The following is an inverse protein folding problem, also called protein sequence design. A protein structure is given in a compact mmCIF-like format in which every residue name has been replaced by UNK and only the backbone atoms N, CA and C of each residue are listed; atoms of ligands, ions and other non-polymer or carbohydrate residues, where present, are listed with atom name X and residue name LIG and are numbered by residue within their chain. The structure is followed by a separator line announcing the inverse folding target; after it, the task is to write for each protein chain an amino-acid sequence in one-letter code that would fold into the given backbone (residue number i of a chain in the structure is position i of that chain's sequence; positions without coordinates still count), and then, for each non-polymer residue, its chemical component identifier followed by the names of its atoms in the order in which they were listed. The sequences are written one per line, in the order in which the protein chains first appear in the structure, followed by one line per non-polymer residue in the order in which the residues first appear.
data_IF_804149271460
#
_entry.id   IF_804149271460
#
_cell.length_a   1.000
_cell.length_b   1.000
_cell.length_c   1.000
_cell.angle_alpha   90.00
_cell.angle_beta   90.00
_cell.angle_gamma   90.00
#
_symmetry.space_group_name_H-M   'P 1'
#
loop_
_entity.id
_entity.type
_entity.pdbx_description
1 polymer ?
#
# COMPACT_ATOMS: atom_id res chain seq x y z
N UNK A 1 27.69 -22.42 -33.55
CA UNK A 1 27.58 -20.77 -32.66
C UNK A 1 26.81 -20.49 -31.75
N UNK A 2 26.74 -19.98 -30.44
CA UNK A 2 26.01 -19.28 -29.62
C UNK A 2 25.25 -18.42 -30.38
N UNK A 3 23.64 -18.30 -30.20
CA UNK A 3 23.09 -17.30 -30.96
C UNK A 3 23.48 -16.04 -30.26
N UNK A 4 23.58 -14.73 -30.53
CA UNK A 4 23.60 -13.41 -30.13
C UNK A 4 22.46 -12.99 -30.16
N UNK A 5 21.76 -12.57 -28.73
CA UNK A 5 20.45 -11.99 -28.36
C UNK A 5 20.76 -10.50 -27.65
N UNK A 6 20.52 -9.33 -28.20
CA UNK A 6 20.36 -7.98 -27.93
C UNK A 6 19.20 -7.60 -27.06
N UNK A 7 19.58 -7.98 -25.54
CA UNK A 7 18.38 -8.15 -24.68
C UNK A 7 18.35 -7.08 -23.72
N UNK A 8 17.06 -6.80 -22.84
CA UNK A 8 17.33 -6.25 -21.78
C UNK A 8 16.00 -7.14 -20.89
N UNK A 9 16.86 -7.31 -19.54
CA UNK A 9 16.09 -8.24 -19.01
C UNK A 9 14.71 -8.07 -18.44
N UNK A 10 14.82 -6.87 -18.06
CA UNK A 10 12.94 -6.30 -17.74
C UNK A 10 12.29 -6.39 -18.74
N UNK A 11 12.61 -6.14 -20.22
CA UNK A 11 11.52 -5.80 -21.01
C UNK A 11 10.74 -7.60 -21.18
N UNK A 12 9.56 -7.64 -20.88
CA UNK A 12 8.44 -8.37 -21.25
C UNK A 12 8.56 -9.05 -22.33
N UNK A 13 8.72 -8.46 -23.78
CA UNK A 13 9.56 -9.35 -25.05
C UNK A 13 10.51 -10.05 -25.19
N UNK A 14 11.76 -9.27 -24.59
CA UNK A 14 13.15 -10.23 -24.26
C UNK A 14 12.71 -11.26 -23.50
N UNK A 15 12.23 -11.07 -22.66
CA UNK A 15 11.53 -12.37 -21.66
C UNK A 15 11.26 -13.48 -22.55
N UNK A 16 10.14 -13.34 -22.89
CA UNK A 16 9.33 -14.67 -23.98
C UNK A 16 9.98 -15.02 -25.25
N UNK A 17 11.49 -14.44 -25.46
CA UNK A 17 12.18 -15.22 -26.62
C UNK A 17 13.44 -15.78 -25.77
N UNK A 18 14.01 -15.26 -24.70
CA UNK A 18 14.92 -16.04 -23.29
C UNK A 18 13.81 -17.70 -23.01
N UNK A 19 12.46 -17.21 -22.27
CA UNK A 19 12.06 -19.06 -22.22
C UNK A 19 11.72 -19.54 -23.21
N UNK A 20 11.37 -18.95 -24.28
CA UNK A 20 11.58 -20.20 -25.55
C UNK A 20 12.84 -20.85 -25.71
N UNK A 21 14.06 -19.92 -26.04
CA UNK A 21 15.35 -21.04 -25.95
C UNK A 21 15.65 -21.97 -25.00
N UNK A 22 14.82 -21.10 -23.21
CA UNK A 22 15.43 -22.09 -22.81
C UNK A 22 14.43 -23.41 -22.82
N UNK A 23 13.20 -23.61 -23.04
CA UNK A 23 12.18 -24.42 -23.88
C UNK A 23 12.82 -25.08 -24.71
N UNK A 24 13.66 -24.82 -25.31
CA UNK A 24 14.43 -25.49 -26.83
C UNK A 24 15.65 -25.77 -26.47
N UNK A 25 16.04 -25.60 -25.33
CA UNK A 25 17.71 -26.05 -24.89
C UNK A 25 19.01 -25.37 -25.94
N UNK A 26 18.61 -24.31 -26.05
CA UNK A 26 19.44 -23.01 -27.20
C UNK A 26 19.84 -22.23 -26.11
N UNK A 27 21.09 -22.27 -26.38
CA UNK A 27 22.31 -21.29 -25.70
C UNK A 27 22.10 -20.24 -26.42
N UNK A 28 21.82 -18.91 -25.96
CA UNK A 28 22.12 -17.92 -26.07
C UNK A 28 23.17 -16.92 -25.56
N UNK A 29 24.21 -16.08 -26.38
CA UNK A 29 25.04 -15.31 -25.88
C UNK A 29 24.29 -13.92 -25.50
N UNK A 30 23.74 -13.38 -24.22
CA UNK A 30 22.97 -12.21 -24.26
C UNK A 30 24.01 -11.09 -24.19
N UNK A 31 23.71 -10.03 -24.55
CA UNK A 31 24.40 -8.79 -24.95
C UNK A 31 23.13 -7.62 -24.60
N UNK A 32 23.75 -7.48 -23.27
CA UNK A 32 23.00 -6.16 -22.43
C UNK A 32 22.88 -5.00 -23.12
N UNK A 33 21.57 -4.30 -23.69
CA UNK A 33 21.35 -3.05 -24.16
C UNK A 33 20.33 -2.17 -23.17
N UNK A 34 20.84 -1.65 -22.79
CA UNK A 34 19.89 -0.28 -21.29
C UNK A 34 19.09 0.21 -22.13
N UNK A 35 17.90 0.18 -22.30
CA UNK A 35 17.33 1.36 -22.94
C UNK A 35 16.64 2.74 -22.29
N UNK A 36 16.98 2.90 -21.02
CA UNK A 36 17.28 4.21 -20.44
C UNK A 36 19.02 5.35 -20.32
N UNK A 37 19.76 4.26 -20.65
CA UNK A 37 21.06 4.54 -20.87
C UNK A 37 21.00 5.15 -22.73
N UNK A 38 20.25 4.68 -23.58
CA UNK A 38 20.15 4.58 -25.13
C UNK A 38 20.82 3.97 -25.70
N UNK A 39 21.21 2.66 -25.27
CA UNK A 39 22.23 1.94 -26.00
C UNK A 39 21.37 1.59 -27.15
N UNK A 40 20.33 1.29 -27.71
CA UNK A 40 19.57 1.34 -28.35
C UNK A 40 19.55 2.21 -29.93
N UNK A 41 20.26 3.02 -29.56
CA UNK A 41 20.33 4.69 -30.60
C UNK A 41 21.61 4.71 -30.83
N UNK A 42 22.92 3.39 -30.28
CA UNK A 42 24.16 3.81 -30.41
C UNK A 42 24.53 3.28 -31.81
N UNK A 43 25.79 3.96 -32.71
CA UNK A 43 25.83 3.89 -33.91
C UNK A 43 25.74 2.31 -34.46
N UNK A 44 26.63 1.29 -33.53
CA UNK A 44 26.67 -0.28 -33.49
C UNK A 44 25.58 -0.88 -33.62
N UNK A 45 24.33 -0.38 -32.80
CA UNK A 45 22.93 -1.30 -32.57
C UNK A 45 22.62 -0.72 -33.86
N UNK A 46 22.75 0.76 -34.12
CA UNK A 46 21.35 1.11 -35.47
C UNK A 46 22.28 0.28 -36.58
N UNK A 47 23.28 0.28 -37.02
CA UNK A 47 23.65 -0.75 -38.26
C UNK A 47 23.57 -1.94 -38.13
N UNK A 48 23.08 -2.39 -37.19
CA UNK A 48 22.71 -3.72 -36.95
C UNK A 48 21.05 -4.10 -37.26
N UNK A 49 20.44 -3.06 -37.24
CA UNK A 49 18.73 -2.89 -36.08
C UNK A 49 18.39 -1.54 -36.71
N UNK A 50 18.19 -1.50 -38.01
CA UNK A 50 17.51 0.43 -37.82
C UNK A 50 16.41 0.59 -36.94
N UNK A 51 15.35 0.05 -36.80
CA UNK A 51 14.56 -0.44 -36.16
C UNK A 51 14.31 0.17 -34.69
N UNK A 52 15.60 0.03 -34.40
CA UNK A 52 16.60 0.27 -32.77
C UNK A 52 15.59 -0.24 -31.33
N UNK A 53 14.97 -1.77 -32.06
CA UNK A 53 13.96 -2.74 -31.25
C UNK A 53 14.79 -3.71 -30.56
N UNK A 54 14.29 -4.14 -29.27
CA UNK A 54 15.02 -5.40 -28.73
C UNK A 54 13.76 -6.11 -28.29
N UNK A 55 13.56 -7.61 -28.15
CA UNK A 55 15.09 -7.69 -28.42
C UNK A 55 15.28 -8.31 -30.07
N UNK A 56 17.21 -8.29 -30.28
CA UNK A 56 17.08 -8.88 -31.74
C UNK A 56 18.04 -9.74 -31.69
N UNK A 57 18.23 -10.59 -32.53
CA UNK A 57 19.03 -11.70 -32.60
C UNK A 57 19.87 -11.93 -33.87
N UNK A 58 21.22 -12.52 -33.90
CA UNK A 58 22.20 -12.89 -34.83
C UNK A 58 22.51 -14.58 -34.60
N UNK A 59 22.19 -14.49 -36.38
CA UNK A 59 22.29 -16.45 -35.89
C UNK A 59 23.42 -16.44 -36.98
N UNK A 60 24.36 -16.65 -37.32
CA UNK A 60 25.24 -17.39 -38.46
C UNK A 60 25.14 -15.86 -39.62
N UNK A 61 25.03 -14.67 -38.79
CA UNK A 61 25.07 -13.64 -39.96
C UNK A 61 23.33 -13.18 -40.10
N UNK A 62 22.26 -14.25 -39.83
CA UNK A 62 21.26 -13.65 -40.38
C UNK A 62 20.42 -12.47 -39.15
N UNK A 63 20.17 -11.62 -39.34
CA UNK A 63 19.47 -10.85 -38.10
C UNK A 63 18.29 -10.51 -38.32
N UNK A 64 17.31 -10.81 -37.04
CA UNK A 64 16.07 -10.95 -36.87
C UNK A 64 15.66 -9.84 -35.51
N UNK A 65 14.41 -9.28 -36.04
CA UNK A 65 13.89 -8.60 -34.29
C UNK A 65 12.40 -8.80 -34.61
N UNK A 66 11.62 -8.53 -33.49
CA UNK A 66 10.44 -9.13 -32.93
C UNK A 66 10.51 -10.07 -32.31
N UNK A 67 10.06 -9.98 -31.02
CA UNK A 67 9.91 -11.17 -30.39
C UNK A 67 9.18 -12.45 -30.61
N UNK A 68 8.55 -12.46 -31.16
CA UNK A 68 7.21 -13.66 -31.79
C UNK A 68 7.78 -14.10 -33.01
N UNK A 69 8.36 -13.11 -33.78
CA UNK A 69 9.41 -13.48 -35.28
C UNK A 69 9.99 -14.85 -34.87
N UNK A 70 11.21 -13.79 -33.90
CA UNK A 70 12.62 -14.83 -33.18
C UNK A 70 11.57 -16.10 -32.39
N UNK A 71 10.44 -16.15 -31.97
CA UNK A 71 10.40 -17.15 -31.00
C UNK A 71 10.13 -18.49 -32.31
N UNK A 72 9.14 -17.90 -33.34
CA UNK A 72 8.64 -18.85 -34.29
C UNK A 72 10.23 -19.18 -35.36
N UNK A 73 11.07 -18.21 -35.46
CA UNK A 73 12.24 -18.87 -36.25
C UNK A 73 13.40 -19.74 -35.10
N UNK A 74 13.34 -19.68 -33.58
CA UNK A 74 14.03 -20.48 -33.29
C UNK A 74 13.40 -21.87 -33.23
N UNK A 75 11.94 -22.10 -33.11
CA UNK A 75 10.98 -22.64 -33.16
C UNK A 75 11.67 -23.81 -34.74
N UNK A 76 11.07 -22.95 -35.56
CA UNK A 76 11.44 -23.52 -36.73
C UNK A 76 13.24 -23.93 -37.11
N UNK A 77 13.57 -23.38 -36.97
CA UNK A 77 15.61 -23.84 -37.22
C UNK A 77 15.98 -25.16 -36.42
N UNK A 78 15.62 -24.68 -34.91
CA UNK A 78 16.42 -25.39 -34.15
C UNK A 78 15.70 -26.73 -33.53
N UNK A 79 14.26 -26.87 -33.37
CA UNK A 79 13.22 -27.62 -32.88
C UNK A 79 12.28 -27.56 -34.02
N UNK A 80 12.10 -27.82 -34.83
CA UNK A 80 11.10 -28.33 -36.24
C UNK A 80 9.82 -28.93 -35.75
N UNK A 81 10.29 -29.92 -35.03
CA UNK A 81 9.17 -30.86 -34.60
C UNK A 81 8.69 -30.64 -32.94
N UNK A 82 9.25 -29.71 -32.27
CA UNK A 82 8.61 -29.06 -30.94
C UNK A 82 7.16 -28.60 -31.09
N UNK A 83 6.70 -29.49 -29.94
CA UNK A 83 5.16 -28.74 -29.70
C UNK A 83 4.85 -27.47 -29.36
N UNK A 84 6.03 -27.23 -29.54
CA UNK A 84 6.31 -25.50 -28.95
C UNK A 84 5.43 -25.14 -30.31
N UNK A 85 5.84 -25.13 -31.35
CA UNK A 85 5.29 -24.51 -32.65
C UNK A 85 4.86 -25.24 -33.78
N UNK A 86 3.99 -26.28 -33.59
CA UNK A 86 3.32 -27.36 -34.31
C UNK A 86 3.82 -27.16 -35.70
N UNK A 87 3.81 -28.17 -36.76
CA UNK A 87 4.35 -28.34 -38.08
C UNK A 87 2.20 -28.35 -38.71
N UNK A 88 1.49 -29.02 -38.07
CA UNK A 88 0.17 -29.32 -38.19
C UNK A 88 -0.62 -27.83 -38.42
N UNK A 89 -1.08 -27.90 -40.00
CA UNK A 89 -1.42 -26.35 -40.08
C UNK A 89 -2.49 -26.10 -39.06
N UNK A 90 -3.54 -26.75 -39.03
CA UNK A 90 -4.53 -26.48 -38.17
C UNK A 90 -3.83 -26.35 -36.56
N UNK A 91 -3.13 -26.75 -36.01
CA UNK A 91 -2.55 -26.69 -34.89
C UNK A 91 -1.52 -25.62 -34.89
N UNK A 92 -0.95 -24.82 -35.88
CA UNK A 92 0.07 -24.23 -35.87
C UNK A 92 -0.86 -22.75 -36.10
N UNK A 93 -1.74 -22.94 -37.07
CA UNK A 93 -3.00 -21.27 -37.35
C UNK A 93 -3.31 -21.06 -35.56
N UNK A 94 -3.55 -22.02 -34.63
CA UNK A 94 -4.26 -22.01 -33.36
C UNK A 94 -3.02 -21.05 -32.80
N UNK A 95 -1.91 -21.13 -32.76
CA UNK A 95 -0.72 -20.87 -32.14
C UNK A 95 -0.48 -19.57 -32.51
N UNK A 96 -0.61 -19.27 -34.00
CA UNK A 96 -0.40 -17.94 -34.42
C UNK A 96 -1.50 -17.19 -34.49
N UNK A 97 -3.11 -17.27 -34.40
CA UNK A 97 -3.61 -16.26 -33.92
C UNK A 97 -3.53 -15.88 -32.39
N UNK A 98 -3.13 -16.91 -31.63
CA UNK A 98 -3.06 -16.55 -30.28
C UNK A 98 -1.97 -15.24 -30.20
N UNK A 99 -0.61 -15.40 -30.57
CA UNK A 99 0.15 -14.35 -30.89
C UNK A 99 0.18 -13.38 -31.36
N UNK A 100 -0.51 -13.33 -32.48
CA UNK A 100 -1.60 -11.96 -33.08
C UNK A 100 -2.67 -11.46 -31.76
N UNK A 101 -3.73 -12.18 -31.38
CA UNK A 101 -4.24 -11.60 -30.26
C UNK A 101 -4.26 -10.88 -29.39
N UNK A 102 -2.32 -11.64 -28.90
CA UNK A 102 -1.54 -11.19 -27.47
C UNK A 102 -1.00 -9.65 -27.88
N UNK A 103 -0.57 -9.46 -29.28
CA UNK A 103 -0.70 -8.03 -29.45
C UNK A 103 -1.83 -6.73 -28.82
N UNK A 104 -3.05 -7.32 -28.98
CA UNK A 104 -3.58 -6.93 -28.17
C UNK A 104 -4.47 -5.98 -27.10
N UNK A 105 -4.16 -7.16 -26.58
CA UNK A 105 -4.07 -7.22 -25.36
C UNK A 105 -2.86 -6.58 -24.05
N UNK A 106 -1.58 -6.92 -25.51
CA UNK A 106 -1.02 -6.34 -24.35
C UNK A 106 -0.69 -5.00 -24.48
N UNK A 107 -0.96 -3.90 -25.63
CA UNK A 107 -1.33 -2.67 -25.30
C UNK A 107 -2.31 -1.91 -24.69
N UNK A 108 -3.56 -2.94 -24.04
CA UNK A 108 -4.69 -2.85 -23.23
C UNK A 108 -3.97 -2.91 -21.80
N UNK A 109 -2.99 -3.92 -21.80
CA UNK A 109 -2.59 -4.18 -20.09
C UNK A 109 -1.20 -3.00 -19.80
N UNK A 110 -0.39 -2.66 -21.14
CA UNK A 110 0.10 -0.93 -21.00
C UNK A 110 -0.60 0.38 -20.78
N UNK A 111 -1.59 0.46 -21.61
CA UNK A 111 -2.28 1.59 -21.28
C UNK A 111 -3.19 1.42 -20.15
N UNK A 112 -3.88 0.78 -19.51
CA UNK A 112 -4.59 -0.08 -18.48
C UNK A 112 -4.19 0.02 -17.12
N UNK A 113 -2.92 -0.41 -17.11
CA UNK A 113 -2.21 -1.37 -16.09
C UNK A 113 -0.82 -0.59 -15.54
N UNK A 114 0.27 -0.67 -16.91
CA UNK A 114 1.15 0.17 -16.54
C UNK A 114 1.74 1.76 -16.48
N UNK A 115 0.26 1.91 -16.99
CA UNK A 115 0.35 3.49 -17.15
C UNK A 115 0.30 4.03 -14.95
N UNK A 116 -0.35 3.31 -15.07
CA UNK A 116 -0.73 4.00 -13.49
C UNK A 116 0.12 3.57 -12.50
N UNK A 117 1.05 2.11 -12.96
CA UNK A 117 2.12 1.59 -12.21
C UNK A 117 3.54 2.39 -12.12
N UNK A 118 3.75 3.28 -13.99
CA UNK A 118 4.94 3.61 -13.81
C UNK A 118 4.98 5.45 -13.85
N UNK A 119 3.96 6.12 -14.25
CA UNK A 119 3.49 7.38 -13.86
C UNK A 119 2.55 7.62 -12.59
N UNK A 120 1.71 6.94 -12.42
CA UNK A 120 1.20 7.20 -10.69
C UNK A 120 -0.04 7.90 -10.95
N UNK A 121 -0.35 7.93 -12.55
CA UNK A 121 -1.69 8.57 -13.00
C UNK A 121 -2.99 7.40 -13.53
N UNK A 122 -4.05 7.59 -13.02
CA UNK A 122 -4.77 6.64 -13.23
C UNK A 122 -5.38 6.86 -14.62
N UNK A 123 -5.64 5.72 -15.65
CA UNK A 123 -5.73 5.90 -17.27
C UNK A 123 -6.96 6.27 -16.99
N UNK A 124 -6.92 6.81 -18.28
CA UNK A 124 -8.31 7.30 -18.75
C UNK A 124 -9.34 5.79 -19.14
N UNK A 125 -10.78 6.42 -18.58
CA UNK A 125 -11.80 5.67 -18.75
C UNK A 125 -11.90 4.60 -19.78
N UNK A 126 -11.84 5.30 -21.73
CA UNK A 126 -11.45 4.10 -22.11
C UNK A 126 -10.71 3.17 -22.27
N UNK A 127 -9.37 3.46 -21.97
CA UNK A 127 -8.31 2.65 -21.72
C UNK A 127 -8.47 1.43 -20.21
N UNK A 128 -9.19 1.84 -19.37
CA UNK A 128 -9.87 0.94 -18.44
C UNK A 128 -10.64 -0.32 -18.83
N UNK A 129 -11.44 -0.10 -20.42
CA UNK A 129 -12.71 -0.43 -20.44
C UNK A 129 -12.37 -1.29 -21.10
N UNK A 130 -11.12 -1.03 -22.18
CA UNK A 130 -10.62 -1.60 -23.29
C UNK A 130 -9.89 -2.92 -22.71
N UNK A 131 -8.98 -2.26 -21.34
CA UNK A 131 -8.39 -3.96 -20.97
C UNK A 131 -9.36 -4.24 -20.34
N UNK A 132 -10.97 -4.35 -19.43
CA UNK A 132 -11.69 -5.15 -18.88
C UNK A 132 -11.95 -5.90 -20.20
N UNK A 133 -12.31 -5.25 -20.90
CA UNK A 133 -12.98 -6.35 -22.11
C UNK A 133 -12.21 -7.66 -22.82
N UNK A 134 -10.92 -7.07 -23.26
CA UNK A 134 -9.63 -7.71 -23.62
C UNK A 134 -9.54 -8.95 -22.64
N UNK A 135 -9.36 -8.36 -21.59
CA UNK A 135 -8.98 -9.81 -20.20
C UNK A 135 -10.69 -10.27 -20.13
N UNK A 136 -11.54 -10.38 -20.37
CA UNK A 136 -12.83 -10.65 -20.39
C UNK A 136 -12.97 -11.72 -21.28
N UNK A 137 -12.39 -10.93 -22.73
CA UNK A 137 -12.88 -12.06 -23.89
C UNK A 137 -11.36 -13.16 -23.50
N UNK A 138 -10.16 -13.05 -23.15
CA UNK A 138 -8.90 -13.87 -22.94
C UNK A 138 -9.07 -15.28 -21.86
N UNK A 139 -9.78 -14.45 -20.85
CA UNK A 139 -10.21 -15.44 -19.63
C UNK A 139 -11.70 -16.54 -20.80
N UNK A 140 -12.58 -15.93 -21.44
CA UNK A 140 -13.35 -17.28 -22.03
C UNK A 140 -12.94 -17.59 -23.35
N UNK A 141 -11.25 -17.19 -23.90
CA UNK A 141 -10.63 -17.88 -25.00
C UNK A 141 -10.11 -18.86 -24.33
N UNK A 142 -9.07 -18.74 -23.23
CA UNK A 142 -8.21 -19.46 -21.95
C UNK A 142 -9.60 -20.73 -22.03
N UNK A 143 -10.96 -20.51 -21.12
CA UNK A 143 -11.83 -21.43 -20.43
C UNK A 143 -11.13 -22.53 -20.02
N UNK A 144 -11.36 -23.68 -20.04
CA UNK A 144 -10.98 -24.57 -18.92
C UNK A 144 -9.25 -25.56 -19.89
N UNK A 145 -8.78 -24.92 -20.78
CA UNK A 145 -7.86 -25.35 -20.78
C UNK A 145 -6.31 -25.58 -20.23
N UNK A 146 -5.83 -26.14 -19.99
CA UNK A 146 -4.84 -26.19 -19.11
C UNK A 146 -3.33 -25.12 -20.01
N UNK A 147 -3.18 -25.05 -21.62
CA UNK A 147 -2.41 -23.94 -21.82
C UNK A 147 -3.76 -23.24 -22.75
N UNK A 148 -3.29 -22.35 -23.47
CA UNK A 148 -4.16 -21.60 -24.59
C UNK A 148 -4.03 -22.35 -25.91
N UNK A 149 -3.50 -23.03 -26.27
CA UNK A 149 -3.67 -24.09 -27.36
C UNK A 149 -4.00 -25.52 -27.20
N UNK A 150 -4.43 -25.57 -25.54
CA UNK A 150 -5.19 -26.93 -25.31
C UNK A 150 -3.92 -27.62 -24.37
N UNK A 151 -3.80 -28.90 -24.56
CA UNK A 151 -2.90 -29.53 -23.67
C UNK A 151 -1.62 -29.52 -23.28
N UNK A 152 -0.82 -28.51 -24.72
CA UNK A 152 0.66 -28.51 -24.61
C UNK A 152 0.63 -27.25 -24.30
N UNK A 153 1.94 -26.47 -23.77
CA UNK A 153 2.67 -25.67 -24.09
C UNK A 153 3.11 -25.25 -25.51
N UNK A 154 2.76 -23.94 -25.39
CA UNK A 154 3.34 -23.42 -26.87
C UNK A 154 4.32 -21.87 -26.49
N UNK A 155 4.63 -21.21 -27.67
CA UNK A 155 5.08 -19.83 -27.54
C UNK A 155 3.93 -19.09 -27.60
N UNK A 156 2.78 -19.41 -27.80
CA UNK A 156 1.47 -18.85 -27.58
C UNK A 156 1.50 -18.09 -26.19
N UNK A 157 1.83 -19.72 -25.17
CA UNK A 157 1.52 -19.14 -23.92
C UNK A 157 2.46 -18.51 -23.51
N UNK A 158 3.97 -18.75 -23.78
CA UNK A 158 4.98 -17.90 -23.31
C UNK A 158 5.02 -15.91 -23.42
N UNK A 159 4.31 -15.92 -24.54
CA UNK A 159 4.09 -15.30 -25.10
C UNK A 159 2.58 -13.79 -24.25
N UNK A 160 1.66 -14.67 -24.14
CA UNK A 160 0.71 -14.04 -23.46
C UNK A 160 1.39 -13.72 -21.60
N UNK A 161 2.12 -14.85 -21.46
CA UNK A 161 2.35 -15.10 -19.97
C UNK A 161 3.30 -13.65 -19.54
N UNK A 162 4.15 -13.06 -20.57
CA UNK A 162 4.84 -12.12 -19.95
C UNK A 162 4.10 -10.69 -20.49
N UNK A 163 2.64 -11.26 -21.40
CA UNK A 163 1.84 -9.63 -21.47
C UNK A 163 1.04 -9.64 -19.91
N UNK A 164 1.02 -10.81 -19.14
CA UNK A 164 -0.36 -11.21 -18.30
C UNK A 164 0.93 -10.75 -16.97
N UNK A 165 2.16 -10.64 -16.61
CA UNK A 165 2.52 -10.39 -15.42
C UNK A 165 2.08 -9.43 -14.90
N UNK A 166 2.47 -7.94 -15.38
CA UNK A 166 1.81 -7.21 -15.42
C UNK A 166 0.46 -7.00 -13.71
N UNK A 167 -0.26 -7.66 -14.47
CA UNK A 167 -1.54 -7.80 -13.39
C UNK A 167 -1.27 -8.74 -12.41
N UNK A 168 0.21 -9.32 -12.31
CA UNK A 168 0.33 -9.59 -10.93
C UNK A 168 1.23 -8.43 -9.95
N UNK A 169 1.84 -7.78 -10.99
CA UNK A 169 2.70 -7.11 -10.56
C UNK A 169 1.90 -5.95 -9.64
N UNK A 170 0.72 -5.59 -10.75
CA UNK A 170 0.20 -4.21 -10.10
C UNK A 170 -1.16 -4.83 -8.73
N UNK A 171 -1.02 -6.29 -8.15
CA UNK A 171 -2.55 -7.07 -8.10
C UNK A 171 -3.29 -6.54 -8.01
N UNK A 172 -3.80 -6.73 -9.88
CA UNK A 172 -4.64 -6.60 -10.56
C UNK A 172 -6.00 -7.24 -9.89
N UNK A 173 -7.08 -7.06 -9.56
CA UNK A 173 -8.03 -8.01 -9.25
C UNK A 173 -8.51 -8.88 -10.47
N UNK A 174 -8.45 -10.50 -10.07
CA UNK A 174 -9.08 -11.50 -11.55
C UNK A 174 -10.27 -12.20 -10.45
N UNK A 175 -10.71 -11.50 -9.49
CA UNK A 175 -11.62 -12.34 -9.02
C UNK A 175 -12.84 -12.84 -10.40
N UNK A 176 -13.07 -11.85 -11.16
CA UNK A 176 -14.20 -12.46 -11.68
C UNK A 176 -13.37 -12.85 -13.35
N UNK A 177 -12.15 -13.22 -13.33
CA UNK A 177 -11.36 -14.00 -14.36
C UNK A 177 -10.86 -15.20 -14.13
N UNK A 178 -11.53 -16.34 -13.37
CA UNK A 178 -11.49 -17.41 -13.19
C UNK A 178 -10.17 -18.16 -13.93
N UNK A 179 -10.66 -18.17 -15.05
CA UNK A 179 -9.74 -19.15 -15.62
C UNK A 179 -8.15 -18.79 -16.10
N UNK A 180 -8.00 -17.31 -16.51
CA UNK A 180 -6.79 -16.57 -16.70
C UNK A 180 -6.47 -16.86 -15.26
N UNK A 181 -7.22 -16.39 -14.00
CA UNK A 181 -6.25 -16.36 -13.08
C UNK A 181 -5.34 -17.91 -12.54
N UNK A 182 -6.44 -19.11 -13.26
CA UNK A 182 -6.11 -20.36 -12.75
C UNK A 182 -5.18 -20.76 -14.07
N UNK A 183 -4.82 -20.06 -14.90
CA UNK A 183 -3.97 -20.65 -16.26
C UNK A 183 -2.81 -20.13 -15.63
N UNK A 184 -2.59 -18.35 -15.40
CA UNK A 184 -1.32 -17.54 -15.31
C UNK A 184 -1.09 -18.08 -13.91
N UNK A 185 -1.40 -18.63 -12.95
CA UNK A 185 -0.93 -19.07 -11.60
C UNK A 185 -0.34 -20.32 -12.06
N UNK A 186 -0.97 -21.37 -12.90
CA UNK A 186 -0.67 -22.45 -13.17
C UNK A 186 1.21 -22.30 -13.80
N UNK A 187 1.12 -21.58 -15.03
CA UNK A 187 2.27 -21.27 -15.63
C UNK A 187 3.51 -20.55 -14.49
N UNK A 188 3.38 -19.60 -14.00
CA UNK A 188 4.30 -18.96 -13.33
C UNK A 188 4.41 -19.57 -11.95
N UNK A 189 3.89 -20.82 -11.29
CA UNK A 189 4.54 -21.99 -10.67
C UNK A 189 5.08 -22.43 -11.32
N UNK A 190 4.52 -23.00 -12.49
CA UNK A 190 4.89 -24.61 -13.04
C UNK A 190 6.03 -24.68 -13.90
N UNK A 191 6.55 -23.64 -14.31
CA UNK A 191 7.75 -23.28 -15.22
C UNK A 191 8.90 -22.90 -14.71
N UNK A 192 10.21 -24.04 -14.05
CA UNK A 192 11.44 -24.03 -13.02
C UNK A 192 11.81 -22.56 -13.25
N UNK A 193 12.00 -22.14 -15.08
CA UNK A 193 12.93 -20.84 -14.90
C UNK A 193 12.04 -19.02 -14.98
N UNK A 194 10.50 -19.58 -14.98
CA UNK A 194 9.77 -18.19 -14.67
C UNK A 194 10.42 -17.22 -13.54
N UNK A 195 10.67 -17.81 -12.68
CA UNK A 195 11.52 -17.28 -11.32
C UNK A 195 12.80 -16.23 -11.91
N UNK A 196 13.84 -17.17 -12.95
CA UNK A 196 14.80 -16.88 -13.26
C UNK A 196 14.48 -15.41 -13.60
N UNK A 197 13.72 -15.54 -15.15
CA UNK A 197 13.25 -14.55 -16.06
C UNK A 197 12.83 -13.27 -15.41
N UNK A 198 11.66 -13.46 -13.93
CA UNK A 198 11.07 -12.70 -13.86
C UNK A 198 11.49 -11.88 -12.18
N UNK A 199 12.67 -12.28 -12.23
CA UNK A 199 13.26 -11.82 -10.72
C UNK A 199 13.23 -10.38 -10.36
N UNK A 200 13.31 -9.65 -11.68
CA UNK A 200 13.55 -8.17 -11.83
C UNK A 200 11.77 -8.02 -11.70
N UNK A 201 11.12 -8.37 -11.76
CA UNK A 201 9.65 -8.10 -11.08
C UNK A 201 9.31 -8.57 -9.92
N UNK A 202 10.07 -9.51 -9.53
CA UNK A 202 9.97 -9.66 -7.81
C UNK A 202 11.14 -8.80 -6.75
N UNK A 203 11.93 -8.28 -7.47
CA UNK A 203 12.96 -7.28 -6.66
C UNK A 203 12.02 -5.48 -7.00
N UNK A 204 11.63 -5.61 -8.26
CA UNK A 204 10.89 -4.23 -8.60
C UNK A 204 9.78 -4.19 -7.26
N UNK A 205 9.09 -5.46 -7.28
CA UNK A 205 7.87 -5.58 -6.01
C UNK A 205 8.40 -5.44 -5.32
N UNK A 206 9.45 -6.05 -4.21
CA UNK A 206 10.05 -5.69 -3.13
C UNK A 206 9.97 -4.61 -2.76
N UNK A 207 10.93 -3.53 -4.02
CA UNK A 207 10.92 -1.74 -3.57
C UNK A 207 9.77 -0.98 -3.78
N UNK A 208 8.84 -1.74 -4.38
CA UNK A 208 7.42 -0.83 -4.55
C UNK A 208 6.71 -1.11 -3.79
N UNK A 209 6.58 -2.08 -3.54
CA UNK A 209 5.65 -2.88 -2.53
C UNK A 209 5.81 -1.76 -1.34
N UNK A 210 7.62 -2.18 -1.12
CA UNK A 210 7.75 -0.90 0.43
C UNK A 210 8.00 0.42 -0.07
N UNK A 211 7.98 0.87 -1.47
CA UNK A 211 7.33 2.21 -2.22
C UNK A 211 5.90 2.95 -1.84
N UNK A 212 5.07 2.25 -2.20
CA UNK A 212 4.01 2.48 -2.20
C UNK A 212 2.79 1.60 -0.61
N UNK A 213 3.50 1.11 -0.29
CA UNK A 213 2.74 0.91 1.32
C UNK A 213 3.85 1.75 2.28
N UNK A 214 3.49 2.50 2.96
CA UNK A 214 4.16 2.73 4.18
C UNK A 214 4.65 1.74 5.36
N UNK A 215 5.65 1.35 4.93
CA UNK A 215 6.38 0.42 5.64
C UNK A 215 6.87 0.66 6.86
N UNK A 216 6.50 -0.02 8.60
CA UNK A 216 6.54 0.09 9.74
C UNK A 216 7.23 -1.05 10.18
N UNK A 217 7.47 -1.99 9.42
CA UNK A 217 8.69 -3.11 9.94
C UNK A 217 9.08 -2.70 11.20
N UNK A 218 9.59 -3.39 12.01
CA UNK A 218 10.51 -3.06 12.95
C UNK A 218 9.77 -1.51 13.46
N UNK A 219 9.02 -0.82 13.52
CA UNK A 219 8.69 0.10 14.46
C UNK A 219 8.12 0.00 15.69
N UNK A 220 8.40 0.56 16.96
CA UNK A 220 7.42 0.72 17.64
C UNK A 220 6.68 1.65 17.81
N UNK A 221 5.04 0.99 18.18
CA UNK A 221 3.96 2.38 17.93
C UNK A 221 3.01 2.54 19.49
N UNK A 222 3.48 3.42 20.07
CA UNK A 222 2.71 3.59 21.31
C UNK A 222 1.18 4.26 20.52
N UNK A 223 -0.04 3.59 20.65
CA UNK A 223 -1.14 4.58 20.74
C UNK A 223 -2.17 4.55 22.00
N UNK A 224 -2.52 5.73 22.65
CA UNK A 224 -3.41 5.83 23.75
C UNK A 224 -4.73 5.46 23.54
N UNK A 225 -5.90 5.07 24.13
CA UNK A 225 -7.24 4.94 23.94
C UNK A 225 -6.83 4.14 22.68
N UNK A 226 -6.63 3.36 22.28
CA UNK A 226 -6.32 2.25 21.35
C UNK A 226 -7.33 0.68 21.30
N UNK A 227 -7.90 1.07 22.56
CA UNK A 227 -9.14 0.23 22.45
C UNK A 227 -10.44 0.39 22.18
N UNK A 228 -10.68 1.49 21.45
CA UNK A 228 -12.04 2.01 20.65
C UNK A 228 -11.71 3.05 19.28
N UNK A 229 -12.67 3.22 18.44
CA UNK A 229 -12.93 4.35 17.62
C UNK A 229 -11.61 4.33 16.94
N UNK A 230 -10.77 5.80 16.73
CA UNK A 230 -10.04 5.56 15.83
C UNK A 230 -8.70 5.21 16.49
N UNK A 231 -8.58 4.89 17.26
CA UNK A 231 -7.21 4.45 17.78
C UNK A 231 -6.96 2.91 17.92
N UNK A 232 -8.34 2.43 17.35
CA UNK A 232 -8.04 0.77 17.28
C UNK A 232 -8.06 0.46 16.07
N UNK A 233 -8.76 0.98 14.81
CA UNK A 233 -8.36 0.99 13.36
C UNK A 233 -7.10 1.34 13.56
N UNK A 234 -6.34 2.50 13.80
CA UNK A 234 -4.91 2.90 14.04
C UNK A 234 -4.32 1.65 14.28
N UNK A 235 -4.50 1.24 15.70
CA UNK A 235 -3.75 0.11 16.02
C UNK A 235 -3.49 -1.20 14.74
N UNK A 236 -4.78 -1.74 14.34
CA UNK A 236 -4.64 -2.69 13.52
C UNK A 236 -4.02 -2.41 12.65
N UNK A 237 -3.59 -1.10 11.72
CA UNK A 237 -3.40 -1.09 10.34
C UNK A 237 -2.52 -0.78 10.83
N UNK A 238 -1.43 -0.10 11.65
CA UNK A 238 -0.03 -0.49 12.33
C UNK A 238 0.49 -1.78 12.08
N UNK A 239 -0.22 -2.53 12.35
CA UNK A 239 0.38 -3.90 12.72
C UNK A 239 0.14 -4.54 11.65
N UNK A 240 -0.59 -4.11 10.78
CA UNK A 240 -1.07 -4.73 9.05
C UNK A 240 0.16 -4.38 8.52
N UNK A 241 0.56 -2.90 8.55
CA UNK A 241 2.29 -2.56 8.29
C UNK A 241 3.54 -2.73 8.72
N UNK A 242 3.42 -4.16 9.95
CA UNK A 242 4.45 -4.42 9.94
C UNK A 242 4.66 -4.09 11.30
N UNK A 243 4.82 -3.26 12.01
CA UNK A 243 4.54 -2.64 13.30
C UNK A 243 4.55 -3.42 14.32
N UNK A 244 5.49 -3.34 15.34
CA UNK A 244 5.21 -3.57 16.40
C UNK A 244 4.41 -2.76 17.86
N UNK A 245 3.25 -3.06 18.13
CA UNK A 245 2.01 -2.11 18.00
C UNK A 245 1.66 -2.73 19.98
N UNK A 246 1.74 -1.27 20.89
CA UNK A 246 0.87 -1.34 22.40
C UNK A 246 -0.19 -0.65 21.98
N UNK A 247 -0.96 -1.56 22.47
CA UNK A 247 -2.44 -1.17 23.01
C UNK A 247 -3.23 -1.06 24.11
N UNK A 248 -3.70 -0.22 24.34
CA UNK A 248 -4.19 0.75 25.65
C UNK A 248 -5.33 1.33 25.93
N UNK A 249 -6.05 1.24 27.33
CA UNK A 249 -6.87 1.58 27.14
C UNK A 249 -7.81 1.03 28.51
N UNK A 250 -8.98 1.81 28.97
CA UNK A 250 -9.34 0.87 30.50
C UNK A 250 -9.78 -0.20 30.58
N UNK A 251 -10.36 -0.89 29.19
CA UNK A 251 -11.57 -1.55 29.56
C UNK A 251 -10.55 -2.90 29.14
N UNK A 252 -10.33 -4.16 29.32
CA UNK A 252 -9.68 -5.11 29.71
C UNK A 252 -10.11 -5.89 28.21
N UNK A 253 -11.43 -6.30 28.09
CA UNK A 253 -11.72 -7.09 27.35
C UNK A 253 -11.53 -6.42 25.91
N UNK A 254 -12.10 -5.15 25.62
CA UNK A 254 -11.67 -4.16 24.93
C UNK A 254 -10.58 -4.31 24.07
N UNK A 255 -9.32 -3.99 24.93
CA UNK A 255 -7.74 -3.81 24.65
C UNK A 255 -7.04 -5.05 24.35
N UNK A 256 -7.40 -6.74 24.68
CA UNK A 256 -7.40 -8.05 24.43
C UNK A 256 -8.39 -7.84 23.14
N UNK A 257 -9.64 -7.50 22.87
CA UNK A 257 -10.21 -7.81 21.72
C UNK A 257 -8.85 -7.02 20.21
N UNK A 258 -9.01 -5.85 20.38
CA UNK A 258 -7.75 -5.19 19.49
C UNK A 258 -6.82 -5.76 19.55
N UNK A 259 -5.39 -6.35 20.36
CA UNK A 259 -4.41 -6.93 20.49
C UNK A 259 -4.77 -8.23 19.76
N UNK A 260 -5.47 -8.75 19.79
CA UNK A 260 -5.98 -10.06 18.64
C UNK A 260 -5.92 -9.25 17.24
N UNK A 261 -6.94 -8.58 17.32
CA UNK A 261 -6.71 -7.93 15.52
C UNK A 261 -5.55 -7.67 15.25
N UNK A 262 -4.76 -6.85 15.76
CA UNK A 262 -3.26 -6.49 15.67
C UNK A 262 -2.34 -7.74 15.04
N UNK A 263 -2.58 -8.83 16.24
CA UNK A 263 -2.18 -9.87 15.65
C UNK A 263 -2.57 -10.68 14.22
N UNK A 264 -4.11 -11.06 14.08
CA UNK A 264 -4.46 -11.19 12.97
C UNK A 264 -3.60 -10.49 11.60
N UNK A 265 -3.65 -9.09 11.61
CA UNK A 265 -3.25 -7.96 10.81
C UNK A 265 -1.88 -8.30 10.44
N UNK A 266 -1.12 -8.68 11.61
CA UNK A 266 0.29 -8.74 11.55
C UNK A 266 0.96 -9.68 10.51
N UNK A 267 1.50 -9.38 9.38
CA UNK A 267 2.61 -10.28 8.38
C UNK A 267 3.38 -10.81 9.27
N UNK A 268 4.10 -10.31 10.20
CA UNK A 268 5.07 -11.08 11.30
C UNK A 268 4.77 -11.77 11.78
N UNK A 269 3.18 -12.10 12.46
CA UNK A 269 2.69 -12.50 13.49
C UNK A 269 2.90 -12.05 14.91
N UNK A 270 3.95 -10.62 14.66
CA UNK A 270 3.97 -10.44 16.14
C UNK A 270 3.02 -9.70 16.92
N UNK A 271 2.85 -10.17 18.39
CA UNK A 271 1.97 -9.90 19.16
C UNK A 271 1.66 -8.53 19.92
N UNK A 272 1.17 -7.96 19.67
CA UNK A 272 0.45 -6.35 20.51
C UNK A 272 0.53 -6.32 21.72
N UNK A 273 1.40 -5.33 21.98
CA UNK A 273 1.67 -5.67 23.71
C UNK A 273 0.12 -4.61 24.40
N UNK A 274 -0.70 -6.01 24.94
CA UNK A 274 -1.37 -5.62 25.99
C UNK A 274 -0.85 -4.64 27.26
N UNK A 275 -2.03 -3.40 27.27
CA UNK A 275 -1.37 -2.47 28.45
C UNK A 275 -2.47 -2.01 28.95
N UNK A 276 -3.48 -2.23 29.65
CA UNK A 276 -4.69 -1.89 30.78
C UNK A 276 -4.31 -1.18 31.45
N UNK A 277 -4.56 0.51 31.18
CA UNK A 277 -4.44 1.91 31.81
C UNK A 277 -4.90 3.00 31.44
N UNK A 278 -5.34 3.44 32.75
CA UNK A 278 -5.73 4.86 32.30
C UNK A 278 -5.03 6.06 32.14
N UNK A 279 -5.25 6.83 31.01
CA UNK A 279 -4.08 8.06 31.28
C UNK A 279 -3.92 9.06 31.85
N UNK A 280 -5.45 8.86 32.72
CA UNK A 280 -5.37 10.29 33.82
C UNK A 280 -4.21 9.66 35.11
N UNK A 281 -3.83 8.40 34.77
CA UNK A 281 -3.36 7.79 36.26
C UNK A 281 -1.49 7.77 36.17
N UNK A 282 -1.29 8.45 37.21
CA UNK A 282 0.25 8.94 36.71
C UNK A 282 1.51 7.47 36.74
N UNK A 283 1.24 6.71 37.72
CA UNK A 283 1.54 5.26 37.73
C UNK A 283 1.27 4.42 36.70
N UNK A 284 -0.19 4.50 36.01
CA UNK A 284 -0.69 3.79 35.00
C UNK A 284 0.32 4.33 33.34
N UNK A 285 0.07 5.26 33.17
CA UNK A 285 1.24 6.35 32.45
C UNK A 285 2.99 5.52 32.77
N UNK A 286 3.45 5.44 33.66
CA UNK A 286 4.55 5.52 34.08
C UNK A 286 4.86 3.50 33.53
N UNK A 287 3.78 3.24 34.46
CA UNK A 287 4.04 1.70 34.04
C UNK A 287 3.50 1.49 32.35
N UNK A 288 2.92 1.92 31.74
CA UNK A 288 2.39 1.62 29.92
C UNK A 288 4.27 2.35 29.43
N UNK A 289 4.50 2.99 29.91
CA UNK A 289 5.97 3.35 28.99
C UNK A 289 7.27 2.46 29.67
N UNK A 290 6.79 2.11 31.04
CA UNK A 290 7.97 0.91 31.20
C UNK A 290 7.51 -0.15 30.40
N UNK A 291 6.66 -0.65 30.62
CA UNK A 291 6.01 -2.72 29.80
C UNK A 291 6.74 -2.35 28.46
N UNK A 292 6.23 -1.02 28.04
CA UNK A 292 6.86 -0.84 26.42
C UNK A 292 8.38 -1.60 26.03
N UNK A 293 8.82 -0.30 27.01
CA UNK A 293 10.68 -0.04 26.77
C UNK A 293 10.94 -1.86 27.27
N UNK A 294 10.59 -2.09 28.21
CA UNK A 294 10.82 -3.69 28.49
C UNK A 294 10.31 -4.54 27.39
N UNK A 295 9.59 -4.37 26.93
CA UNK A 295 9.22 -5.40 26.12
C UNK A 295 9.96 -5.08 24.44
N UNK A 296 9.88 -3.80 24.10
CA UNK A 296 10.30 -3.73 22.81
C UNK A 296 11.95 -3.25 22.56
N UNK A 297 12.22 -2.50 23.84
CA UNK A 297 13.43 -1.94 23.78
C UNK A 297 13.53 -0.66 23.50
N UNK A 298 12.43 0.32 22.50
CA UNK A 298 12.43 0.91 22.00
C UNK A 298 11.16 1.81 21.90
N UNK A 299 11.00 2.92 21.03
CA UNK A 299 9.68 3.34 20.93
C UNK A 299 9.77 4.74 20.06
N UNK A 300 9.61 3.99 18.92
CA UNK A 300 9.97 5.14 17.18
C UNK A 300 8.83 6.19 16.98
N UNK A 301 7.43 5.83 17.65
CA UNK A 301 6.21 6.59 17.56
C UNK A 301 5.24 7.11 18.41
N UNK A 302 4.72 7.93 19.09
CA UNK A 302 3.90 7.99 20.14
C UNK A 302 2.05 8.54 19.29
N UNK A 303 1.57 7.92 19.73
CA UNK A 303 0.12 8.47 19.15
C UNK A 303 -0.82 8.50 20.45
N UNK A 304 -0.82 10.56 20.63
CA UNK A 304 -1.77 10.84 21.72
C UNK A 304 -2.94 10.27 21.23
N UNK A 305 -3.60 9.56 21.72
CA UNK A 305 -5.58 9.39 20.99
C UNK A 305 -6.68 9.24 21.69
N UNK A 306 -5.79 8.95 22.97
CA UNK A 306 -6.50 9.16 24.32
C UNK A 306 -7.58 10.37 24.27
N UNK A 307 -8.79 10.31 24.83
CA UNK A 307 -9.87 11.83 24.54
C UNK A 307 -10.80 11.53 24.96
N UNK A 308 -11.84 12.90 25.75
CA UNK A 308 -12.92 12.89 25.51
C UNK A 308 -14.12 14.07 25.17
N UNK A 309 -15.02 13.80 24.73
CA UNK A 309 -16.05 14.88 24.65
C UNK A 309 -16.36 15.75 25.98
N UNK A 310 -17.34 16.63 26.42
CA UNK A 310 -17.83 17.00 27.05
C UNK A 310 -19.07 17.99 26.50
N UNK A 311 -19.91 18.11 26.78
CA UNK A 311 -21.28 19.50 26.65
C UNK A 311 -20.74 20.06 27.86
N UNK A 312 -20.29 21.65 27.88
CA UNK A 312 -20.18 22.30 29.01
C UNK A 312 -20.72 24.17 28.30
N UNK A 313 -21.82 24.31 29.29
CA UNK A 313 -21.64 25.90 29.35
C UNK A 313 -20.72 26.61 30.22
N UNK A 314 -20.61 28.38 30.21
CA UNK A 314 -20.00 28.85 31.35
C UNK A 314 -21.13 29.19 32.59
N UNK A 315 -22.29 28.84 32.04
CA UNK A 315 -22.95 28.73 33.21
C UNK A 315 -23.67 27.56 34.07
N UNK A 316 -22.86 26.60 33.69
CA UNK A 316 -22.99 25.08 34.74
C UNK A 316 -22.33 25.66 36.11
N UNK A 317 -23.29 25.21 37.07
CA UNK A 317 -22.35 25.28 38.42
C UNK A 317 -21.68 23.89 38.64
N UNK A 318 -21.27 23.14 37.85
CA UNK A 318 -20.20 21.91 37.90
C UNK A 318 -19.05 21.76 37.00
N UNK A 319 -19.23 22.97 36.15
CA UNK A 319 -17.98 23.52 35.07
C UNK A 319 -16.48 23.41 35.62
N UNK A 320 -16.31 23.62 36.53
CA UNK A 320 -14.65 23.61 37.60
C UNK A 320 -14.71 22.10 37.02
N UNK A 321 -15.70 20.95 37.80
CA UNK A 321 -15.54 19.43 37.89
C UNK A 321 -15.67 19.08 36.39
N UNK A 322 -15.76 20.01 35.58
CA UNK A 322 -16.29 19.20 34.03
C UNK A 322 -14.91 19.85 33.73
N UNK A 323 -13.80 20.96 33.30
CA UNK A 323 -12.66 21.37 33.36
C UNK A 323 -11.72 20.24 33.71
N UNK A 324 -11.83 20.20 35.04
CA UNK A 324 -10.88 19.19 35.57
C UNK A 324 -10.79 17.97 34.50
N UNK A 325 -11.68 17.29 34.40
CA UNK A 325 -12.24 16.24 33.90
C UNK A 325 -11.76 15.86 32.56
N UNK A 326 -11.64 16.87 31.71
CA UNK A 326 -11.58 16.79 29.87
C UNK A 326 -10.35 17.54 29.83
N UNK A 327 -9.58 18.94 31.17
CA UNK A 327 -8.34 18.75 30.96
C UNK A 327 -7.03 17.55 31.51
N UNK A 328 -7.85 17.15 31.94
CA UNK A 328 -6.93 16.05 32.68
C UNK A 328 -6.60 15.03 31.44
N UNK A 329 -7.64 14.74 31.20
CA UNK A 329 -7.45 13.68 29.85
C UNK A 329 -7.50 13.87 28.66
N UNK A 330 -7.75 15.32 28.44
CA UNK A 330 -7.14 15.55 26.64
C UNK A 330 -6.03 16.23 26.76
N UNK A 331 -5.37 16.96 27.79
CA UNK A 331 -4.12 17.56 27.62
C UNK A 331 -3.37 16.78 28.77
N UNK A 332 -3.27 17.43 30.14
CA UNK A 332 -2.40 16.87 31.24
C UNK A 332 -1.72 15.63 31.13
N UNK A 333 -2.70 14.30 30.12
CA UNK A 333 -2.19 12.96 30.05
C UNK A 333 -1.49 12.53 29.03
N UNK A 334 -1.35 13.96 28.13
CA UNK A 334 -0.39 14.19 26.75
C UNK A 334 0.59 14.51 27.11
N UNK A 335 0.72 15.81 27.90
CA UNK A 335 1.94 16.26 28.92
C UNK A 335 2.70 15.30 29.34
N UNK A 336 2.10 14.52 30.40
CA UNK A 336 2.72 13.77 30.78
C UNK A 336 3.53 12.44 30.09
N UNK A 337 2.68 11.93 29.27
CA UNK A 337 3.08 10.65 28.43
C UNK A 337 3.81 11.63 27.55
N UNK A 338 3.69 12.42 26.96
CA UNK A 338 5.51 12.94 26.11
C UNK A 338 6.16 13.16 26.82
N UNK A 339 6.48 13.98 28.19
CA UNK A 339 7.25 13.75 29.18
C UNK A 339 8.26 12.49 29.07
N UNK A 340 7.54 11.45 29.78
CA UNK A 340 7.93 10.29 29.75
C UNK A 340 8.93 9.35 28.79
N UNK A 341 8.23 9.78 27.38
CA UNK A 341 8.36 9.15 26.24
C UNK A 341 9.53 9.84 25.41
N UNK A 342 9.66 11.56 25.80
CA UNK A 342 10.83 12.08 25.19
C UNK A 342 12.10 11.11 24.70
N UNK A 343 13.13 10.81 26.21
CA UNK A 343 14.03 9.98 25.99
C UNK A 343 14.28 9.07 24.87
N UNK A 344 13.08 8.16 24.79
CA UNK A 344 13.33 6.98 24.44
C UNK A 344 12.92 7.59 22.68
N UNK A 345 12.37 8.43 22.61
CA UNK A 345 11.93 8.71 21.27
C UNK A 345 12.88 9.66 20.55
N UNK A 346 14.03 10.28 21.21
CA UNK A 346 15.34 10.90 20.70
C UNK A 346 16.20 9.81 20.29
N UNK A 347 16.42 8.77 20.88
CA UNK A 347 17.17 7.43 20.59
C UNK A 347 17.00 6.90 18.83
N UNK A 348 15.43 7.22 18.39
CA UNK A 348 14.84 6.64 17.50
C UNK A 348 14.64 7.47 16.23
N UNK A 349 14.59 9.09 16.77
CA UNK A 349 14.42 10.26 16.36
C UNK A 349 13.11 9.92 15.78
N UNK A 350 12.23 9.93 16.75
CA UNK A 350 10.93 9.41 16.82
C UNK A 350 10.16 10.60 15.94
N UNK A 351 8.72 10.31 16.03
CA UNK A 351 7.38 11.10 15.89
C UNK A 351 6.40 10.72 17.17
N UNK A 352 6.09 12.41 17.25
CA UNK A 352 4.29 12.08 17.66
C UNK A 352 3.25 12.77 17.31
N UNK A 353 2.39 12.07 17.44
CA UNK A 353 1.02 12.50 16.45
C UNK A 353 0.05 12.60 17.73
N UNK A 354 -0.55 14.14 17.67
CA UNK A 354 -1.52 14.14 18.73
C UNK A 354 -3.21 14.32 18.04
N UNK A 355 -4.22 13.22 18.35
CA UNK A 355 -5.48 13.62 18.01
C UNK A 355 -6.00 14.36 18.10
N UNK A 356 -6.33 15.25 17.95
CA UNK A 356 -6.89 17.00 18.48
C UNK A 356 -8.62 16.63 17.80
N UNK A 357 -8.73 18.04 17.33
CA UNK A 357 -10.16 17.93 16.43
C UNK A 357 -10.23 19.91 15.64
N UNK A 358 -11.01 19.27 15.12
CA UNK A 358 -11.10 20.98 14.33
C UNK A 358 -12.18 21.94 15.02
N UNK A 359 -12.59 21.12 16.27
CA UNK A 359 -13.13 22.05 17.74
C UNK A 359 -11.61 23.28 18.00
N UNK A 360 -10.44 22.42 17.93
CA UNK A 360 -9.18 23.49 18.18
C UNK A 360 -9.16 24.55 17.03
N UNK A 361 -9.63 25.05 15.91
CA UNK A 361 -9.64 26.21 14.92
C UNK A 361 -11.13 26.66 14.98
N UNK A 362 -12.22 25.80 15.33
CA UNK A 362 -13.38 26.21 15.21
C UNK A 362 -13.98 26.25 16.34
N UNK A 363 -15.06 27.24 17.21
CA UNK A 363 -15.78 26.89 18.81
C UNK A 363 -16.70 26.32 17.87
N UNK A 364 -16.86 24.77 19.35
CA UNK A 364 -17.89 24.27 19.06
C UNK A 364 -18.03 23.86 20.74
N UNK A 365 -18.40 23.16 21.42
CA UNK A 365 -18.23 23.08 22.94
C UNK A 365 -17.40 23.56 24.13
N UNK A 366 -17.83 24.57 24.84
CA UNK A 366 -17.09 25.48 25.50
C UNK A 366 -15.08 24.42 25.87
N UNK A 367 -15.38 23.76 26.92
CA UNK A 367 -14.28 23.02 27.47
C UNK A 367 -13.61 22.52 26.49
N UNK A 368 -13.91 21.41 25.69
CA UNK A 368 -13.90 20.56 24.44
C UNK A 368 -13.01 21.49 23.45
N UNK A 369 -13.35 22.66 23.18
CA UNK A 369 -12.85 23.68 22.51
C UNK A 369 -11.44 23.91 22.69
N UNK A 370 -11.47 24.38 23.79
CA UNK A 370 -10.30 25.39 24.98
C UNK A 370 -9.35 23.62 24.87
N UNK A 371 -9.51 22.57 25.32
CA UNK A 371 -8.74 20.97 25.69
C UNK A 371 -8.00 21.07 24.27
N UNK A 372 -8.45 21.05 23.34
CA UNK A 372 -8.23 21.00 21.68
C UNK A 372 -7.57 21.66 21.10
N UNK A 373 -7.34 23.32 21.58
CA UNK A 373 -6.64 24.57 21.00
C UNK A 373 -5.32 24.64 22.11
N UNK A 374 -5.70 23.96 23.53
CA UNK A 374 -4.43 23.79 24.40
C UNK A 374 -3.73 22.87 23.96
N UNK A 375 -4.00 22.02 23.31
CA UNK A 375 -3.42 20.58 22.91
C UNK A 375 -2.59 20.66 21.12
N UNK A 376 -3.41 21.51 19.92
CA UNK A 376 -2.66 22.30 19.03
C UNK A 376 -1.46 23.01 19.36
N UNK A 377 -1.69 23.89 20.60
CA UNK A 377 -0.48 24.83 21.06
C UNK A 377 0.62 24.05 21.49
N UNK A 378 0.39 23.20 22.33
CA UNK A 378 1.70 22.18 23.04
C UNK A 378 1.82 21.39 22.17
N UNK A 379 1.55 20.65 20.73
CA UNK A 379 2.11 19.97 19.92
C UNK A 379 2.96 21.34 19.16
N UNK A 380 3.30 22.19 18.84
CA UNK A 380 3.83 23.22 18.47
C UNK A 380 5.05 23.27 19.31
N UNK A 381 4.47 24.16 20.24
CA UNK A 381 5.82 24.13 21.37
C UNK A 381 6.86 23.40 21.52
N UNK A 382 6.62 21.72 21.39
CA UNK A 382 6.92 20.19 21.60
C UNK A 382 7.61 20.32 20.77
N UNK A 383 7.35 20.38 18.96
CA UNK A 383 7.48 20.83 17.82
C UNK A 383 9.34 21.41 17.85
N UNK A 384 8.74 22.36 18.55
CA UNK A 384 9.83 23.63 18.20
C UNK A 384 10.80 23.10 19.19
N UNK A 385 10.80 22.69 20.32
CA UNK A 385 11.75 22.31 21.25
C UNK A 385 12.43 20.62 21.16
N UNK A 386 11.64 19.93 20.24
CA UNK A 386 12.17 18.60 20.33
C UNK A 386 12.53 18.22 18.46
N UNK A 387 12.92 19.01 18.24
CA UNK A 387 12.98 19.54 16.69
C UNK A 387 14.80 19.22 16.55
N UNK A 388 15.57 20.36 17.21
CA UNK A 388 16.50 19.95 17.05
C UNK A 388 17.08 18.62 17.31
N UNK A 389 16.17 17.58 18.13
CA UNK A 389 16.61 16.52 18.42
C UNK A 389 16.27 15.30 17.77
N UNK A 390 15.65 15.68 16.01
CA UNK A 390 15.47 14.55 15.24
C UNK A 390 13.73 14.04 15.50
N UNK A 391 13.16 14.81 16.72
CA UNK A 391 11.69 14.22 16.87
C UNK A 391 10.88 15.33 15.77
N UNK A 392 9.82 14.88 15.15
CA UNK A 392 8.92 15.01 14.78
C UNK A 392 7.70 14.98 15.61
N UNK A 393 6.74 16.60 15.90
CA UNK A 393 5.72 16.39 16.72
C UNK A 393 4.55 17.04 16.03
N UNK A 394 3.52 16.43 15.55
CA UNK A 394 2.02 17.46 14.61
C UNK A 394 0.73 16.82 14.99
N UNK A 395 -0.30 18.03 14.63
CA UNK A 395 -1.18 17.53 15.01
C UNK A 395 -2.02 16.62 13.48
N UNK A 396 -3.16 15.94 13.95
CA UNK A 396 -4.32 15.41 13.06
C UNK A 396 -5.91 16.56 13.63
N UNK A 397 -6.39 16.92 13.05
CA UNK A 397 -7.79 17.52 13.26
C UNK A 397 -8.88 16.81 12.66
N UNK A 398 -9.51 16.00 13.36
CA UNK A 398 -10.72 15.09 12.87
C UNK A 398 -11.88 16.13 13.32
N UNK A 399 -12.91 16.19 12.07
CA UNK A 399 -14.66 16.73 12.32
C UNK A 399 -15.14 15.59 13.07
N UNK A 400 -16.53 15.05 12.57
CA UNK A 400 -16.60 13.99 13.27
C UNK A 400 -16.91 13.16 12.50
N UNK A 401 -16.54 11.71 13.32
CA UNK A 401 -15.42 10.33 12.82
C UNK A 401 -17.04 9.50 13.73
N UNK A 402 -17.81 8.66 12.80
CA UNK A 402 -18.46 7.01 13.21
C UNK A 402 -17.48 6.27 14.12
N UNK A 403 -17.63 6.59 15.03
CA UNK A 403 -17.11 6.33 16.66
C UNK A 403 -18.50 6.14 17.68
N UNK A 404 -18.18 5.69 18.85
CA UNK A 404 -18.94 6.11 20.14
C UNK A 404 -18.89 7.27 20.75
N UNK A 405 -17.80 8.25 20.39
CA UNK A 405 -18.00 9.59 21.09
C UNK A 405 -18.85 10.24 20.76
N UNK A 406 -19.83 10.74 20.22
CA UNK A 406 -20.89 10.70 20.65
C UNK A 406 -22.07 10.64 21.77
N UNK A 407 -21.83 9.29 21.90
CA UNK A 407 -23.16 8.15 22.21
C UNK A 407 -22.59 8.67 23.72
N UNK A 408 -21.04 8.87 24.10
CA UNK A 408 -20.55 9.14 25.48
C UNK A 408 -20.67 10.46 25.66
N UNK A 409 -20.13 11.31 24.79
CA UNK A 409 -19.84 12.81 24.93
C UNK A 409 -21.27 13.58 25.17
N UNK A 410 -21.75 13.28 24.61
CA UNK A 410 -23.52 13.83 24.86
C UNK A 410 -24.83 12.64 25.32
N UNK A 411 -24.53 12.23 25.80
CA UNK A 411 -24.93 10.69 26.33
C UNK A 411 -26.20 10.33 25.92
N UNK A 412 -26.23 9.92 24.22
CA UNK A 412 -26.54 9.65 23.52
C UNK A 412 -26.79 8.06 22.80
N UNK A 413 -28.14 7.67 22.88
CA UNK A 413 -27.82 5.93 22.56
C UNK A 413 -27.42 6.04 20.96
N UNK A 414 -26.89 4.92 20.50
CA UNK A 414 -26.80 4.50 19.13
C UNK A 414 -27.62 5.51 18.03
N UNK A 415 -29.08 4.98 17.88
CA UNK A 415 -29.88 5.51 17.19
C UNK A 415 -29.90 7.15 16.80
N UNK A 416 -29.56 7.80 17.99
CA UNK A 416 -29.73 9.59 18.07
C UNK A 416 -28.57 9.72 17.78
N UNK A 417 -27.21 9.07 18.10
CA UNK A 417 -26.39 9.35 17.95
C UNK A 417 -25.85 9.05 16.15
N UNK A 418 -26.16 8.26 15.46
CA UNK A 418 -26.57 7.84 14.11
C UNK A 418 -27.21 8.96 12.84
N UNK A 419 -28.21 9.80 13.45
CA UNK A 419 -29.44 10.68 13.49
C UNK A 419 -28.36 11.93 13.46
N UNK A 420 -27.58 11.75 14.63
CA UNK A 420 -26.92 13.59 14.63
C UNK A 420 -25.51 13.67 13.80
N UNK A 421 -25.39 12.05 13.50
CA UNK A 421 -24.23 11.90 12.31
C UNK A 421 -24.49 12.14 11.32
N UNK A 422 -25.40 12.22 10.71
CA UNK A 422 -26.09 12.27 9.69
C UNK A 422 -26.95 13.40 9.09
N UNK A 423 -27.24 14.63 10.32
CA UNK A 423 -27.14 15.87 10.11
C UNK A 423 -25.93 16.64 10.11
N UNK A 424 -25.21 15.77 10.82
CA UNK A 424 -23.37 16.89 10.17
C UNK A 424 -23.03 16.11 8.74
N UNK A 425 -23.53 15.09 8.54
CA UNK A 425 -22.76 14.80 6.82
C UNK A 425 -23.66 15.36 5.69
N UNK A 426 -24.54 15.76 5.85
CA UNK A 426 -25.83 16.80 5.11
C UNK A 426 -25.04 17.93 5.02
N UNK A 427 -24.04 18.58 5.49
CA UNK A 427 -23.86 19.86 6.11
C UNK A 427 -21.91 19.95 5.48
N UNK A 428 -21.69 18.47 5.41
CA UNK A 428 -20.01 19.02 5.20
C UNK A 428 -19.95 18.71 3.66
N UNK A 429 -19.24 19.47 3.18
CA UNK A 429 -19.10 19.64 1.67
C UNK A 429 -18.98 18.22 1.34
N UNK A 430 -18.09 17.58 1.59
CA UNK A 430 -17.91 15.71 1.03
C UNK A 430 -19.11 14.98 1.46
N UNK A 431 -20.12 15.41 1.70
CA UNK A 431 -21.90 14.62 1.74
C UNK A 431 -21.45 13.57 2.92
N UNK A 432 -20.52 13.41 3.88
CA UNK A 432 -20.85 12.60 4.54
C UNK A 432 -19.51 12.64 5.89
N UNK A 433 -19.78 12.37 7.01
CA UNK A 433 -18.68 12.19 8.18
C UNK A 433 -17.50 11.15 8.23
N UNK A 434 -16.28 11.51 8.79
CA UNK A 434 -15.10 10.99 8.46
C UNK A 434 -15.51 9.43 9.28
N UNK A 435 -14.57 8.61 8.44
CA UNK A 435 -14.54 6.96 9.31
C UNK A 435 -13.11 7.17 10.27
N UNK A 436 -12.90 6.28 10.47
CA UNK A 436 -11.99 6.29 11.72
C UNK A 436 -10.23 5.86 10.43
N UNK A 437 -10.61 5.04 9.53
CA UNK A 437 -9.57 4.99 8.44
C UNK A 437 -9.15 5.80 7.87
N UNK A 438 -10.74 7.09 7.78
CA UNK A 438 -9.82 8.93 6.95
C UNK A 438 -8.73 9.36 8.19
N UNK A 439 -8.88 9.55 9.86
CA UNK A 439 -7.79 9.77 10.06
C UNK A 439 -6.59 8.88 10.38
N UNK A 440 -6.92 7.64 10.52
CA UNK A 440 -5.78 6.64 10.60
C UNK A 440 -4.86 6.97 9.18
N UNK A 441 -5.25 6.90 7.58
CA UNK A 441 -4.10 7.49 6.93
C UNK A 441 -3.65 8.79 6.59
N UNK A 442 -3.95 10.24 7.80
CA UNK A 442 -3.44 10.98 7.90
C UNK A 442 -1.96 10.75 8.85
N UNK A 443 -2.44 9.68 10.52
CA UNK A 443 -1.68 9.76 11.36
C UNK A 443 -0.74 8.60 10.33
N UNK A 444 -0.78 7.87 9.72
CA UNK A 444 0.19 6.82 8.87
C UNK A 444 0.85 8.24 8.33
N UNK A 445 1.00 8.83 7.62
CA UNK A 445 1.40 9.61 6.88
C UNK A 445 2.25 10.43 7.58
N UNK A 446 1.84 11.25 8.77
CA UNK A 446 2.16 12.12 9.31
C UNK A 446 3.83 11.42 10.27
N UNK A 447 3.49 9.99 10.56
CA UNK A 447 4.76 9.09 11.01
C UNK A 447 5.49 8.46 9.81
N UNK A 448 5.19 8.68 8.58
CA UNK A 448 6.00 7.46 7.57
C UNK A 448 7.39 9.06 7.76
N UNK A 449 8.20 8.41 6.82
CA UNK A 449 9.33 9.42 6.06
C UNK A 449 8.65 10.42 4.95
N UNK A 450 7.70 9.98 4.70
CA UNK A 450 7.29 10.99 3.68
C UNK A 450 6.95 12.25 3.71
N UNK A 451 6.75 12.21 5.76
CA UNK A 451 6.39 13.63 6.14
C UNK A 451 7.66 14.19 6.71
N UNK A 452 8.59 13.52 6.43
CA UNK A 452 10.04 13.49 7.14
C UNK A 452 10.49 15.55 7.19
N UNK A 453 10.04 16.03 6.48
CA UNK A 453 10.16 17.80 6.71
C UNK A 453 8.69 18.47 7.08
N UNK A 454 7.70 17.80 7.70
CA UNK A 454 6.30 18.24 8.73
C UNK A 454 6.90 17.80 10.37
N UNK A 455 6.80 19.14 10.70
CA UNK A 455 6.29 18.85 12.00
C UNK A 455 6.04 20.31 12.34
N UNK A 456 5.31 20.04 13.52
CA UNK A 456 3.99 21.80 14.52
C UNK A 456 3.20 21.43 13.40
N UNK A 457 2.51 20.74 12.47
CA UNK A 457 2.01 21.42 11.53
C UNK A 457 0.03 20.91 12.32
N UNK A 458 -1.01 21.47 12.00
CA UNK A 458 -2.10 21.03 12.29
C UNK A 458 -2.57 20.23 11.05
N UNK A 459 -2.55 19.21 10.37
CA UNK A 459 -3.87 18.37 9.26
C UNK A 459 -4.76 18.13 9.53
N UNK A 460 -5.32 18.87 8.93
CA UNK A 460 -7.03 19.37 9.16
C UNK A 460 -7.89 18.19 8.56
N UNK A 461 -8.66 16.58 9.30
CA UNK A 461 -9.57 15.80 8.37
C UNK A 461 -10.63 16.16 8.52
N UNK A 462 -11.32 16.79 7.69
CA UNK A 462 -12.62 17.10 8.23
C UNK A 462 -14.20 17.01 7.41
N UNK A 463 -13.38 16.65 5.87
CA UNK A 463 -14.73 16.59 4.98
C UNK A 463 -14.92 18.10 4.52
N UNK A 464 -14.43 19.35 4.66
CA UNK A 464 -14.75 20.70 4.60
C UNK A 464 -15.22 21.09 5.74
N UNK A 465 -15.67 20.47 6.73
CA UNK A 465 -16.64 20.75 8.04
C UNK A 465 -16.55 22.26 8.35
N UNK A 466 -15.26 22.61 8.77
CA UNK A 466 -14.89 24.25 9.45
C UNK A 466 -15.18 25.08 8.50
N UNK A 467 -15.45 24.89 7.27
CA UNK A 467 -15.60 26.07 6.59
C UNK A 467 -17.28 26.26 6.21
N UNK A 468 -18.29 25.30 6.81
CA UNK A 468 -19.72 25.49 7.01
C UNK A 468 -20.03 25.80 8.08
#
# INVERSE_FOLDING_TARGET
MPIDIYSFYASPFCRSVLMTARELNIDLNVIEIDPGAGDQFKPEFLKLNPSHKIPTIVDEGFVLWESRAVMQYLCNKYSPDSTLYPRDPKKRAIVDRWLNFDISLMESVKSGVMQKAFCGVDPPEDKITALKTNLKLTDQLIGDKKYVTGDHLTIADLALLVTTVPLLMTQYDLSDLPHLKRWLTSLSTGLPYFAEFNVFDQKVMGEWVAKSQQDFTGKVVLITGSSGGIGAVTAVEFARLGAQVVVTGRRKDRVSAVAKQCAEASPTGVKALEVVADVTNDDDCRRLVADTIKTFKKLDILINNAGRGIVSSIWDEDILDKYELIMNTNLRSVVWLTHLCVEHLEKTKGNIVNVSSIAALKPRDLLYSMSKAALDMFTKCVALELGPKGIRANVVNPSAVKTEFFEISRNLNKAKSDEFLKGMAEKYPLGRVGEPMDVTKAVLYLTSDDASFVTGSNFVVDGGAQYV
#
